data_IF_347672150967
#
_entry.id   IF_347672150967
#
_cell.length_a   1.000
_cell.length_b   1.000
_cell.length_c   1.000
_cell.angle_alpha   90.00
_cell.angle_beta   90.00
_cell.angle_gamma   90.00
#
_symmetry.space_group_name_H-M   'P 1'
#
loop_
_entity.id
_entity.type
_entity.pdbx_description
1 polymer ?
#
# COMPACT_ATOMS: atom_id res chain seq x y z
N UNK A 1 -2.75 46.31 -13.53
CA UNK A 1 -1.95 45.99 -12.86
C UNK A 1 -1.52 47.47 -11.74
N UNK A 2 -1.48 47.07 -10.63
CA UNK A 2 -1.32 47.87 -9.81
C UNK A 2 -0.54 47.68 -8.66
N UNK A 3 0.81 48.45 -9.28
CA UNK A 3 2.17 47.75 -8.42
C UNK A 3 1.86 48.26 -7.14
N UNK A 4 1.31 47.47 -6.03
CA UNK A 4 1.91 48.04 -4.85
C UNK A 4 3.21 47.92 -4.30
N UNK A 5 4.60 48.59 -4.27
CA UNK A 5 5.30 48.59 -3.90
C UNK A 5 6.23 49.28 -2.52
N UNK A 6 5.34 49.23 -1.79
CA UNK A 6 6.30 49.68 -0.66
C UNK A 6 7.55 49.43 -0.06
N UNK A 7 8.43 50.51 -0.36
CA UNK A 7 9.85 50.70 0.19
C UNK A 7 9.40 50.77 1.62
N UNK A 8 10.81 49.76 2.38
CA UNK A 8 10.66 50.04 3.65
C UNK A 8 9.65 49.16 4.75
N UNK A 9 8.91 48.28 4.85
CA UNK A 9 7.92 47.49 5.58
C UNK A 9 8.58 46.62 6.63
N UNK A 10 8.53 46.32 7.44
CA UNK A 10 8.67 45.44 8.76
C UNK A 10 7.72 44.59 8.34
N UNK A 11 7.25 43.39 8.48
CA UNK A 11 6.39 42.51 8.54
C UNK A 11 4.78 43.11 8.59
N UNK A 12 4.67 42.94 6.78
CA UNK A 12 3.14 43.11 6.58
C UNK A 12 2.51 41.53 6.97
N UNK A 13 1.90 42.03 8.34
CA UNK A 13 0.98 40.31 8.89
C UNK A 13 -0.15 40.70 7.88
N UNK A 14 -0.74 41.37 7.20
CA UNK A 14 -2.00 41.10 6.60
C UNK A 14 -2.12 41.56 4.96
N UNK A 15 -2.37 40.83 4.33
CA UNK A 15 -3.16 41.78 2.81
C UNK A 15 -4.39 41.54 2.64
N UNK A 16 -5.21 42.18 2.48
CA UNK A 16 -6.71 42.17 1.57
C UNK A 16 -6.81 42.54 -0.03
N UNK A 17 -7.25 41.27 -0.97
CA UNK A 17 -6.88 42.00 -2.17
C UNK A 17 -8.88 41.38 -2.48
N UNK A 18 -9.30 42.47 -2.72
CA UNK A 18 -10.93 42.25 -3.37
C UNK A 18 -10.86 42.83 -4.40
N UNK A 19 -11.24 41.14 -5.46
CA UNK A 19 -11.24 41.01 -6.42
C UNK A 19 -12.60 42.30 -7.35
N UNK A 20 -13.07 41.68 -8.58
CA UNK A 20 -14.69 41.91 -9.18
C UNK A 20 -15.46 40.85 -9.51
N UNK A 21 -16.35 40.92 -10.40
CA UNK A 21 -16.89 39.72 -11.10
C UNK A 21 -16.51 39.32 -12.73
N UNK A 22 -14.87 39.67 -12.81
CA UNK A 22 -14.82 39.26 -14.04
C UNK A 22 -13.44 38.22 -13.65
N UNK A 23 -12.98 37.95 -14.73
CA UNK A 23 -11.26 36.71 -14.59
C UNK A 23 -10.08 38.02 -14.77
N UNK A 24 -9.82 37.57 -13.47
CA UNK A 24 -8.42 38.73 -12.54
C UNK A 24 -7.31 37.51 -12.47
N UNK A 25 -6.31 38.82 -12.53
CA UNK A 25 -4.89 37.61 -12.23
C UNK A 25 -4.36 38.80 -11.10
N UNK A 26 -3.92 38.15 -10.22
CA UNK A 26 -3.90 38.41 -8.54
C UNK A 26 -1.86 38.21 -8.47
N UNK A 27 -0.81 39.18 -8.37
CA UNK A 27 0.36 38.74 -7.97
C UNK A 27 1.04 39.03 -6.87
N UNK A 28 1.17 38.50 -6.20
CA UNK A 28 1.86 38.33 -4.51
C UNK A 28 3.03 38.04 -4.37
N UNK A 29 4.00 39.07 -3.68
CA UNK A 29 5.32 38.64 -3.53
C UNK A 29 5.50 38.91 -2.07
N UNK A 30 6.13 38.16 -1.55
CA UNK A 30 6.29 38.89 -0.13
C UNK A 30 8.08 38.58 0.44
N UNK A 31 8.96 39.46 0.80
CA UNK A 31 10.11 39.00 1.64
C UNK A 31 9.82 38.85 3.01
N UNK A 32 8.61 38.83 3.71
CA UNK A 32 8.89 37.75 5.00
C UNK A 32 7.89 36.71 5.39
N UNK A 33 8.38 36.41 6.86
CA UNK A 33 8.55 35.05 7.33
C UNK A 33 6.68 34.47 7.76
N UNK A 34 5.24 35.09 7.62
CA UNK A 34 4.17 34.41 7.61
C UNK A 34 3.51 36.04 7.22
N UNK A 35 3.08 35.57 5.85
CA UNK A 35 2.03 36.66 5.16
C UNK A 35 0.75 35.99 5.37
N UNK A 36 -0.15 36.27 5.84
CA UNK A 36 -1.87 36.04 5.48
C UNK A 36 -2.11 36.78 4.56
N UNK A 37 -2.05 35.75 3.22
CA UNK A 37 -3.12 37.15 2.02
C UNK A 37 -4.83 36.62 1.88
N UNK A 38 -5.64 37.30 1.78
CA UNK A 38 -7.02 37.51 1.84
C UNK A 38 -7.28 37.78 0.27
N UNK A 39 -7.80 37.00 -0.46
CA UNK A 39 -8.55 37.82 -2.10
C UNK A 39 -9.55 37.24 -2.32
N UNK A 40 -10.43 38.07 -2.28
CA UNK A 40 -11.92 38.06 -2.57
C UNK A 40 -12.24 37.84 -4.10
N UNK A 41 -11.91 36.81 -4.85
CA UNK A 41 -12.01 36.60 -6.34
C UNK A 41 -13.86 36.86 -6.96
N UNK A 42 -15.27 37.05 -6.01
CA UNK A 42 -16.24 37.26 -6.35
C UNK A 42 -16.48 35.78 -7.77
N UNK A 43 -17.08 36.18 -8.74
CA UNK A 43 -18.20 35.23 -9.75
C UNK A 43 -17.03 34.87 -11.00
N UNK A 44 -16.06 35.02 -10.71
CA UNK A 44 -15.31 34.83 -11.92
C UNK A 44 -13.91 33.71 -11.67
N UNK A 45 -12.88 33.33 -12.85
CA UNK A 45 -12.03 32.39 -13.11
C UNK A 45 -10.90 33.02 -12.67
N UNK A 46 -10.44 33.12 -11.64
CA UNK A 46 -9.51 34.19 -10.80
C UNK A 46 -7.75 33.74 -10.67
N UNK A 47 -6.82 34.09 -11.08
CA UNK A 47 -5.56 33.33 -11.34
C UNK A 47 -4.61 34.12 -9.85
N UNK A 48 -4.47 33.42 -9.04
CA UNK A 48 -3.64 33.91 -7.70
C UNK A 48 -1.90 33.66 -8.05
N UNK A 49 -1.22 34.01 -8.77
CA UNK A 49 0.11 33.57 -8.20
C UNK A 49 0.36 33.97 -7.52
N UNK A 50 1.41 33.52 -6.31
CA UNK A 50 1.86 33.54 -4.93
C UNK A 50 3.24 33.47 -5.18
N UNK A 51 4.22 34.22 -5.70
CA UNK A 51 5.79 33.61 -5.16
C UNK A 51 6.57 33.81 -4.04
N UNK A 52 6.37 32.87 -3.27
CA UNK A 52 6.63 32.04 -1.95
C UNK A 52 8.27 32.63 -1.66
N UNK A 53 9.02 32.66 -0.94
CA UNK A 53 9.88 32.58 -0.65
C UNK A 53 10.75 31.00 0.03
N UNK A 54 12.03 31.01 0.52
CA UNK A 54 12.16 29.32 0.67
C UNK A 54 11.77 28.96 1.54
N UNK A 55 10.89 29.48 2.48
CA UNK A 55 10.56 29.39 4.10
C UNK A 55 9.36 29.22 3.76
N UNK A 56 8.47 28.59 5.21
CA UNK A 56 6.97 28.01 4.91
C UNK A 56 6.07 29.60 4.96
N UNK A 57 4.63 29.79 4.02
CA UNK A 57 4.35 31.04 3.85
C UNK A 57 2.78 30.21 3.90
N UNK A 58 2.00 30.98 4.92
CA UNK A 58 0.90 30.55 4.82
C UNK A 58 0.18 31.53 3.83
N UNK A 59 -0.57 30.97 2.67
CA UNK A 59 -2.07 31.79 1.94
C UNK A 59 -3.08 31.61 2.01
N UNK A 60 -4.37 32.15 2.06
CA UNK A 60 -5.63 31.88 2.23
C UNK A 60 -6.48 32.62 1.18
N UNK A 61 -6.94 31.71 0.14
CA UNK A 61 -7.70 32.29 -1.32
C UNK A 61 -8.98 32.03 -1.30
N UNK A 62 -9.45 33.09 -1.28
CA UNK A 62 -11.29 32.74 -0.97
C UNK A 62 -11.91 33.73 -2.36
N UNK A 63 -12.58 32.46 -3.06
CA UNK A 63 -13.39 32.68 -4.24
C UNK A 63 -14.98 31.81 -3.90
N UNK A 64 -15.99 32.68 -3.90
CA UNK A 64 -17.59 32.79 -3.83
C UNK A 64 -17.84 31.58 -4.85
N UNK A 65 -17.35 31.94 -5.73
CA UNK A 65 -17.56 31.21 -7.48
C UNK A 65 -16.70 31.13 -8.41
N UNK A 66 -15.86 30.12 -8.85
CA UNK A 66 -14.40 30.40 -9.60
C UNK A 66 -13.64 29.10 -9.40
N UNK A 67 -12.61 29.19 -10.68
CA UNK A 67 -11.28 28.48 -10.14
C UNK A 67 -9.94 29.24 -9.75
N UNK A 68 -9.58 28.78 -8.77
CA UNK A 68 -8.19 29.38 -8.59
C UNK A 68 -6.87 28.75 -8.26
N UNK A 69 -6.44 29.26 -9.12
CA UNK A 69 -4.67 28.84 -9.68
C UNK A 69 -3.69 29.36 -8.05
N UNK A 70 -2.58 28.59 -7.70
CA UNK A 70 -2.14 28.90 -6.91
C UNK A 70 -0.65 28.23 -7.18
N UNK A 71 0.27 29.61 -7.94
CA UNK A 71 1.65 29.17 -8.31
C UNK A 71 2.25 28.65 -7.28
N UNK A 72 3.08 27.89 -6.98
CA UNK A 72 4.38 27.82 -6.35
C UNK A 72 5.95 28.14 -6.68
N UNK A 73 6.86 28.33 -6.18
CA UNK A 73 8.28 28.78 -6.51
C UNK A 73 9.43 28.04 -5.54
N UNK A 74 9.00 27.17 -4.21
CA UNK A 74 9.69 25.86 -3.55
C UNK A 74 9.71 26.06 -2.10
N UNK A 75 9.38 24.39 -1.88
CA UNK A 75 9.60 23.86 -0.75
C UNK A 75 9.23 23.78 0.46
N UNK A 76 8.10 24.85 0.90
CA UNK A 76 7.09 25.21 2.13
C UNK A 76 5.79 24.93 2.01
N UNK A 77 5.05 23.93 3.17
CA UNK A 77 3.93 23.52 2.97
C UNK A 77 2.93 25.44 3.00
N UNK A 78 1.93 25.25 1.97
CA UNK A 78 0.95 26.59 1.61
C UNK A 78 0.23 26.31 2.17
N UNK A 79 -1.10 27.36 2.45
CA UNK A 79 -2.53 27.11 3.08
C UNK A 79 -3.27 27.57 2.13
N UNK A 80 -4.65 26.93 1.87
CA UNK A 80 -5.78 27.46 0.97
C UNK A 80 -7.10 27.18 1.30
N UNK A 81 -7.80 28.30 1.23
CA UNK A 81 -8.80 28.42 2.49
C UNK A 81 -10.06 28.96 1.44
N UNK A 82 -10.51 27.97 0.25
CA UNK A 82 -11.51 28.85 -0.60
C UNK A 82 -12.98 28.41 -0.40
N UNK A 83 -14.04 28.52 -0.92
CA UNK A 83 -15.34 28.29 -0.95
C UNK A 83 -15.63 27.94 -2.25
N UNK A 84 -14.67 27.79 -3.17
CA UNK A 84 -14.98 27.94 -4.94
C UNK A 84 -14.97 26.08 -4.86
N UNK A 85 -15.87 25.93 -6.13
CA UNK A 85 -16.11 24.66 -6.61
C UNK A 85 -14.87 23.69 -7.00
N UNK A 86 -14.09 24.06 -7.88
CA UNK A 86 -12.28 23.66 -7.65
C UNK A 86 -11.18 24.62 -7.79
N UNK A 87 -10.47 24.20 -7.18
CA UNK A 87 -9.22 24.48 -6.67
C UNK A 87 -7.70 24.26 -7.74
N UNK A 88 -7.14 24.67 -8.34
CA UNK A 88 -5.87 24.28 -8.69
C UNK A 88 -4.55 24.63 -8.04
N UNK A 89 -3.56 23.80 -7.58
CA UNK A 89 -2.58 23.60 -7.17
C UNK A 89 -1.25 23.64 -8.10
N UNK A 90 -0.64 24.71 -8.98
CA UNK A 90 0.34 24.58 -9.62
C UNK A 90 1.69 24.69 -8.82
N UNK A 91 3.02 23.58 -9.45
CA UNK A 91 4.45 23.97 -9.33
C UNK A 91 4.60 24.50 -10.66
N UNK A 92 6.04 25.02 -10.40
CA UNK A 92 7.04 25.95 -10.90
C UNK A 92 7.54 24.90 -11.87
N UNK A 93 8.60 25.25 -12.82
CA UNK A 93 9.71 24.90 -12.99
C UNK A 93 10.31 24.44 -12.02
N UNK A 94 11.16 23.06 -11.75
CA UNK A 94 11.46 22.68 -10.55
C UNK A 94 11.58 21.55 -10.11
N UNK A 95 11.81 21.02 -8.81
CA UNK A 95 11.40 20.17 -8.44
C UNK A 95 10.60 20.80 -6.97
N UNK A 96 9.46 20.59 -7.35
CA UNK A 96 8.48 21.05 -5.94
C UNK A 96 7.77 19.99 -5.18
N UNK A 97 7.24 20.51 -3.73
CA UNK A 97 6.58 19.86 -3.11
C UNK A 97 5.12 20.60 -2.48
N UNK A 98 3.62 20.17 -3.04
CA UNK A 98 2.83 20.34 -3.12
C UNK A 98 2.18 19.71 -1.99
N UNK A 99 1.77 20.36 -0.87
CA UNK A 99 1.11 19.72 0.22
C UNK A 99 -0.09 20.59 0.66
N UNK A 100 -1.49 19.33 0.32
CA UNK A 100 -3.02 20.27 0.23
C UNK A 100 -3.72 19.99 1.78
N UNK A 101 -2.81 18.83 2.53
CA UNK A 101 -3.36 18.38 4.06
C UNK A 101 -4.39 18.68 4.53
N UNK A 102 -3.96 20.46 4.33
CA UNK A 102 -4.05 21.78 5.34
C UNK A 102 -5.20 22.64 4.41
N UNK A 103 -5.61 22.09 3.45
CA UNK A 103 -6.97 22.46 2.61
C UNK A 103 -8.13 22.80 3.21
N UNK A 104 -8.65 23.77 3.52
CA UNK A 104 -10.07 23.89 4.75
C UNK A 104 -10.77 22.81 4.02
N UNK A 105 -11.27 22.08 5.06
CA UNK A 105 -12.49 20.82 4.67
C UNK A 105 -13.98 21.08 4.12
N UNK A 106 -14.41 22.80 3.69
CA UNK A 106 -15.07 23.02 2.75
C UNK A 106 -14.98 22.39 0.82
N UNK A 107 -13.49 22.38 0.68
CA UNK A 107 -13.40 21.83 -0.81
C UNK A 107 -13.77 20.27 -0.75
N UNK A 108 -14.38 20.01 -1.92
CA UNK A 108 -14.67 18.86 -2.33
C UNK A 108 -13.68 18.35 -3.23
N UNK A 109 -13.07 18.91 -4.22
CA UNK A 109 -11.75 18.62 -5.05
C UNK A 109 -10.73 19.19 -5.53
N UNK A 110 -9.86 18.62 -5.51
CA UNK A 110 -8.57 19.59 -5.76
C UNK A 110 -7.94 19.00 -7.43
N UNK A 111 -7.27 19.96 -7.59
CA UNK A 111 -6.50 19.47 -8.83
C UNK A 111 -4.95 20.37 -8.72
N UNK A 112 -3.65 18.86 -8.25
CA UNK A 112 -2.39 19.16 -8.27
C UNK A 112 -1.52 19.03 -9.41
N UNK A 113 -1.05 19.93 -9.83
CA UNK A 113 -0.14 19.79 -10.89
C UNK A 113 1.40 19.78 -10.36
N UNK A 114 1.99 19.06 -10.97
CA UNK A 114 3.54 19.43 -10.73
C UNK A 114 4.41 20.14 -11.31
N UNK A 115 4.42 20.00 -12.95
CA UNK A 115 4.49 20.43 -14.12
C UNK A 115 5.81 19.97 -14.78
N UNK A 116 6.75 20.75 -14.96
CA UNK A 116 8.15 20.36 -15.18
C UNK A 116 9.27 20.10 -13.69
N UNK A 117 10.11 18.75 -13.54
CA UNK A 117 10.50 18.98 -12.29
C UNK A 117 10.37 17.43 -11.59
N UNK A 118 11.53 17.16 -10.79
CA UNK A 118 10.86 15.74 -9.97
C UNK A 118 10.07 16.29 -8.71
N UNK A 119 8.41 16.09 -8.97
CA UNK A 119 7.69 16.58 -7.78
C UNK A 119 7.04 15.84 -6.83
N UNK A 120 6.55 16.56 -5.83
CA UNK A 120 5.91 15.44 -4.44
C UNK A 120 4.69 16.13 -4.48
N UNK A 121 3.97 15.36 -4.18
CA UNK A 121 2.10 15.91 -4.41
C UNK A 121 1.85 15.04 -3.53
N UNK A 122 0.67 15.52 -2.37
CA UNK A 122 -0.23 15.63 -1.12
C UNK A 122 -1.26 15.75 -1.47
N UNK A 123 -2.38 15.35 -1.44
CA UNK A 123 -3.59 15.73 -1.49
C UNK A 123 -4.12 15.97 0.09
N UNK A 124 -5.69 16.53 -0.29
CA UNK A 124 -5.78 16.47 1.27
C UNK A 124 -7.54 15.62 1.24
N UNK A 125 -8.38 15.79 1.94
CA UNK A 125 -9.84 15.25 1.87
C UNK A 125 -10.69 15.73 0.84
N UNK A 126 -11.27 14.72 0.37
CA UNK A 126 -12.06 14.67 -0.97
C UNK A 126 -10.92 14.42 -2.45
N UNK A 127 -12.11 14.74 -3.59
CA UNK A 127 -11.00 14.13 -5.00
C UNK A 127 -10.44 15.13 -5.28
N UNK A 128 -8.95 14.61 -5.09
CA UNK A 128 -8.33 15.33 -5.74
C UNK A 128 -7.72 14.13 -7.40
N UNK A 129 -7.64 15.55 -8.10
CA UNK A 129 -6.64 14.76 -9.32
C UNK A 129 -5.20 15.23 -8.96
N UNK A 130 -4.47 14.28 -9.24
CA UNK A 130 -2.94 14.49 -9.23
C UNK A 130 -1.79 14.21 -10.52
N UNK A 131 -1.58 15.55 -11.23
CA UNK A 131 -0.96 15.44 -12.01
C UNK A 131 0.80 15.98 -12.57
N UNK A 132 1.46 14.95 -12.23
CA UNK A 132 3.43 15.22 -12.09
C UNK A 132 3.89 16.08 -13.07
N UNK A 133 3.96 15.30 -14.41
CA UNK A 133 3.91 16.30 -15.42
C UNK A 133 5.21 16.04 -15.73
N UNK A 134 6.26 16.68 -16.34
CA UNK A 134 7.80 16.26 -16.99
C UNK A 134 8.64 15.92 -15.70
N UNK A 135 9.11 14.35 -15.57
CA UNK A 135 10.48 14.54 -14.83
C UNK A 135 9.85 12.81 -13.85
N UNK A 136 10.36 13.24 -12.21
CA UNK A 136 10.13 11.69 -11.72
C UNK A 136 9.06 12.38 -10.43
N UNK A 137 8.00 12.10 -10.50
CA UNK A 137 6.95 12.59 -9.78
C UNK A 137 6.04 11.50 -8.87
N UNK A 138 6.22 12.05 -7.56
CA UNK A 138 5.95 11.12 -6.38
C UNK A 138 4.55 11.67 -5.74
N UNK A 139 3.56 11.11 -5.49
CA UNK A 139 2.66 10.84 -4.87
C UNK A 139 2.51 10.50 -3.70
N UNK A 140 2.49 11.15 -2.97
CA UNK A 140 2.67 10.78 -1.14
C UNK A 140 1.68 11.17 -0.43
N UNK A 141 0.53 10.21 0.04
CA UNK A 141 -0.30 10.25 0.22
C UNK A 141 -0.45 10.12 1.95
N UNK A 142 -0.91 10.73 3.37
CA UNK A 142 -1.04 10.48 4.52
C UNK A 142 -2.26 10.27 5.34
N UNK A 143 -2.62 9.42 5.63
CA UNK A 143 -3.81 9.58 6.34
C UNK A 143 -4.65 8.43 6.95
N UNK A 144 -5.82 9.17 7.40
CA UNK A 144 -6.91 7.52 8.21
C UNK A 144 -7.46 6.63 7.67
N UNK A 145 -7.62 5.32 8.08
CA UNK A 145 -8.33 4.16 7.09
C UNK A 145 -7.66 3.76 5.89
N UNK A 146 -8.53 2.78 4.98
CA UNK A 146 -8.23 2.32 4.45
C UNK A 146 -7.73 3.00 3.10
N UNK A 147 -6.87 2.25 2.11
CA UNK A 147 -6.69 2.85 0.72
C UNK A 147 -6.67 2.00 0.04
N UNK A 148 -7.53 2.17 -1.43
CA UNK A 148 -7.26 0.99 -2.44
C UNK A 148 -6.38 2.01 -3.88
N UNK A 149 -5.75 1.26 -4.09
CA UNK A 149 -4.66 1.49 -5.37
C UNK A 149 -5.42 1.22 -6.99
N UNK A 150 -5.27 1.42 -7.84
CA UNK A 150 -5.29 1.25 -9.39
C UNK A 150 -4.52 2.26 -9.80
N UNK A 151 -4.46 1.88 -11.42
CA UNK A 151 -3.95 2.36 -12.37
C UNK A 151 -4.36 3.80 -12.77
N UNK A 152 -5.41 4.12 -12.52
CA UNK A 152 -5.84 5.47 -12.83
C UNK A 152 -6.85 6.36 -10.81
N UNK A 153 -6.65 5.68 -10.16
CA UNK A 153 -7.76 6.04 -9.00
C UNK A 153 -6.39 5.63 -7.46
N UNK A 154 -7.02 6.40 -6.40
CA UNK A 154 -6.30 6.17 -5.28
C UNK A 154 -8.00 6.58 -4.27
N UNK A 155 -7.97 5.74 -3.80
CA UNK A 155 -9.76 5.68 -2.49
C UNK A 155 -9.63 5.57 -1.31
N UNK A 156 -9.58 6.48 -0.78
CA UNK A 156 -10.35 5.77 1.09
C UNK A 156 -10.38 7.48 1.37
N UNK A 157 -9.87 8.77 1.33
CA UNK A 157 -10.03 10.11 1.40
C UNK A 157 -10.81 10.77 0.86
N UNK A 158 -11.61 10.13 -0.36
CA UNK A 158 -12.10 10.49 -1.58
C UNK A 158 -12.05 9.61 -2.89
N UNK A 159 -12.33 9.70 -3.61
CA UNK A 159 -12.12 9.16 -4.93
C UNK A 159 -10.86 9.79 -5.80
N UNK A 160 -9.44 9.83 -5.65
CA UNK A 160 -8.61 10.56 -6.08
C UNK A 160 -8.53 9.96 -7.58
N UNK A 161 -7.96 10.85 -8.57
CA UNK A 161 -7.78 10.27 -10.49
C UNK A 161 -6.16 10.92 -9.98
N UNK A 162 -5.65 10.06 -10.41
CA UNK A 162 -4.01 10.01 -10.92
C UNK A 162 -3.62 10.04 -12.03
N UNK A 163 -2.65 10.60 -12.98
CA UNK A 163 -2.70 10.75 -13.95
C UNK A 163 -1.22 9.76 -14.52
N UNK A 164 -1.26 9.76 -15.40
CA UNK A 164 -0.01 8.63 -16.17
C UNK A 164 1.29 9.18 -15.86
N UNK A 165 1.58 10.52 -15.66
CA UNK A 165 3.05 11.39 -15.61
C UNK A 165 3.14 10.92 -14.05
N UNK A 166 2.42 10.42 -13.15
CA UNK A 166 3.29 9.55 -11.70
C UNK A 166 3.81 8.99 -11.82
N UNK A 167 5.18 8.81 -11.00
CA UNK A 167 6.14 7.67 -11.99
C UNK A 167 6.84 6.92 -10.04
N UNK A 168 6.13 7.60 -9.33
CA UNK A 168 5.76 7.29 -7.79
C UNK A 168 5.11 7.26 -6.48
N UNK A 169 4.83 6.59 -5.97
CA UNK A 169 3.34 6.32 -5.03
C UNK A 169 3.99 5.86 -3.74
N UNK A 170 3.84 6.89 -2.82
CA UNK A 170 4.08 6.13 -1.24
C UNK A 170 2.76 6.39 -0.44
N UNK A 171 2.73 5.18 0.20
CA UNK A 171 1.28 5.45 1.05
C UNK A 171 1.41 5.29 2.42
N UNK A 172 1.15 5.95 3.29
CA UNK A 172 1.22 5.86 4.56
C UNK A 172 -0.07 6.21 5.53
N UNK A 173 0.60 4.99 6.33
CA UNK A 173 -1.49 4.96 7.43
C UNK A 173 -1.26 6.02 8.57
N UNK A 174 -2.02 5.66 9.23
CA UNK A 174 -2.35 6.31 10.61
C UNK A 174 -1.52 5.32 11.98
N UNK A 175 -2.30 5.81 12.96
CA UNK A 175 -2.63 4.74 14.09
C UNK A 175 -3.28 3.72 14.18
N UNK A 176 -4.24 3.79 13.54
CA UNK A 176 -5.26 2.31 13.82
C UNK A 176 -5.09 1.29 12.60
N UNK A 177 -5.69 0.09 12.67
CA UNK A 177 -5.26 -0.64 11.45
C UNK A 177 -5.91 -0.17 10.31
N UNK A 178 -5.07 -0.33 9.57
CA UNK A 178 -5.27 0.02 7.93
C UNK A 178 -5.31 -1.21 6.73
N UNK A 179 -6.25 -0.71 6.18
CA UNK A 179 -5.97 -1.89 4.63
C UNK A 179 -5.12 -1.15 3.57
N UNK A 180 -4.17 -1.33 3.19
CA UNK A 180 -4.24 -1.06 1.37
C UNK A 180 -3.91 -2.07 0.94
N UNK A 181 -4.76 -1.66 -0.29
CA UNK A 181 -4.66 -2.37 -1.47
C UNK A 181 -4.75 -1.68 -2.96
N UNK A 182 -3.51 -2.52 -3.30
CA UNK A 182 -2.70 -2.07 -4.45
C UNK A 182 -3.04 -3.04 -5.46
N UNK A 183 -3.53 -3.89 -5.08
CA UNK A 183 -3.43 -5.96 -5.68
C UNK A 183 -3.99 -5.10 -7.48
N UNK A 184 -4.81 -4.45 -7.66
CA UNK A 184 -5.11 -3.87 -9.01
C UNK A 184 -3.87 -2.68 -9.30
N UNK A 185 -2.91 -2.69 -8.87
CA UNK A 185 -1.85 -1.56 -9.72
C UNK A 185 -0.74 -2.83 -10.64
N UNK A 186 -0.83 -1.88 -11.74
CA UNK A 186 0.13 -2.63 -12.39
C UNK A 186 1.63 -1.68 -12.60
N UNK A 187 1.23 -0.14 -13.29
CA UNK A 187 1.89 0.98 -13.64
C UNK A 187 3.69 0.70 -13.06
N UNK A 188 4.16 0.56 -11.49
CA UNK A 188 5.13 0.38 -11.12
C UNK A 188 5.43 -0.03 -9.80
N UNK A 189 6.18 -0.29 -9.10
CA UNK A 189 6.13 -0.22 -7.66
C UNK A 189 5.95 0.53 -6.48
N UNK A 190 5.12 0.02 -5.56
CA UNK A 190 4.83 1.01 -4.40
C UNK A 190 5.30 0.96 -3.29
N UNK A 191 5.12 2.05 -2.49
CA UNK A 191 5.87 1.97 -1.25
C UNK A 191 4.50 2.09 0.05
N UNK A 192 3.56 0.80 0.42
CA UNK A 192 3.00 0.95 1.42
C UNK A 192 3.62 1.33 2.90
N UNK A 193 3.42 2.03 3.82
CA UNK A 193 3.57 2.02 4.75
C UNK A 193 2.41 2.14 6.10
N UNK A 194 2.45 0.94 7.04
CA UNK A 194 1.12 0.75 7.73
C UNK A 194 1.67 2.04 8.85
N UNK A 195 2.61 2.18 9.05
CA UNK A 195 3.09 3.33 10.52
C UNK A 195 2.71 2.56 12.09
N UNK A 196 1.43 2.67 12.28
CA UNK A 196 1.05 2.24 13.78
C UNK A 196 0.07 1.23 13.88
N UNK A 197 -0.90 0.41 14.04
CA UNK A 197 -1.84 -0.61 13.94
C UNK A 197 -1.45 -2.22 13.83
N UNK A 198 -2.46 -2.69 13.44
CA UNK A 198 -2.22 -4.04 12.86
C UNK A 198 -2.87 -4.04 11.56
N UNK A 199 -1.71 -3.42 10.67
CA UNK A 199 -2.21 -3.53 8.83
C UNK A 199 -2.01 -4.82 8.19
N UNK A 200 -3.21 -4.53 7.43
CA UNK A 200 -3.22 -4.92 5.93
C UNK A 200 -2.68 -4.64 5.02
N UNK A 201 -1.28 -5.15 4.33
CA UNK A 201 -0.86 -4.49 3.04
C UNK A 201 -0.73 -5.68 1.78
N UNK A 202 -1.25 -5.55 0.86
CA UNK A 202 -1.39 -5.73 -0.77
C UNK A 202 -0.62 -4.87 -1.69
N UNK A 203 0.66 -5.77 -2.30
CA UNK A 203 1.13 -5.06 -2.92
C UNK A 203 0.80 -5.16 -4.25
N UNK A 204 1.16 -4.67 -5.26
CA UNK A 204 0.92 -4.46 -6.87
C UNK A 204 1.35 -6.19 -7.71
N UNK A 205 1.13 -5.32 -9.37
CA UNK A 205 1.96 -6.90 -9.90
C UNK A 205 3.55 -6.34 -10.04
N UNK A 206 4.35 -4.92 -9.42
CA UNK A 206 5.78 -5.04 -9.48
C UNK A 206 6.41 -5.03 -8.33
N UNK A 207 7.47 -4.93 -7.90
CA UNK A 207 8.35 -5.07 -6.82
C UNK A 207 7.99 -3.99 -6.12
N UNK A 208 7.03 -4.26 -5.19
CA UNK A 208 7.00 -3.18 -3.86
C UNK A 208 7.63 -3.39 -2.61
N UNK A 209 7.55 -2.36 -2.03
CA UNK A 209 8.00 -1.95 -0.49
C UNK A 209 6.93 -1.97 0.31
N UNK A 210 6.60 -3.18 1.60
CA UNK A 210 5.25 -2.92 2.53
C UNK A 210 6.12 -3.16 3.35
N UNK A 211 5.84 -2.07 4.39
CA UNK A 211 6.17 -1.58 5.58
C UNK A 211 5.25 -1.84 6.47
N UNK A 212 4.81 -2.76 7.41
CA UNK A 212 4.35 -2.67 8.80
C UNK A 212 4.31 -1.48 9.93
N UNK A 213 5.53 -1.93 10.05
CA UNK A 213 5.85 -0.69 11.13
C UNK A 213 5.64 -1.21 12.66
N UNK A 214 4.56 -0.68 13.38
CA UNK A 214 4.93 -1.01 15.18
C UNK A 214 2.56 -1.83 15.05
N UNK A 215 3.08 -3.01 15.57
CA UNK A 215 1.80 -3.88 15.59
C UNK A 215 1.97 -5.17 15.16
N UNK A 216 0.74 -6.10 15.01
CA UNK A 216 1.35 -6.97 14.24
C UNK A 216 0.12 -6.99 12.88
N UNK A 217 1.41 -7.06 11.54
CA UNK A 217 1.07 -6.53 10.32
C UNK A 217 0.86 -7.71 9.55
N UNK A 218 0.32 -8.03 8.46
CA UNK A 218 -0.13 -8.81 7.77
C UNK A 218 0.08 -8.66 6.21
N UNK A 219 1.31 -9.35 5.29
CA UNK A 219 0.93 -8.92 3.80
C UNK A 219 0.22 -10.40 3.19
N UNK A 220 -0.65 -9.88 2.57
CA UNK A 220 -1.88 -10.91 1.76
C UNK A 220 -1.50 -10.46 -0.03
N UNK A 221 -0.86 -11.56 -0.06
CA UNK A 221 -0.83 -11.87 -2.17
C UNK A 221 -0.79 -12.89 -2.46
N UNK A 222 -1.94 -13.07 -3.58
CA UNK A 222 -2.49 -13.74 -4.73
C UNK A 222 -0.94 -14.14 -6.17
N UNK A 223 -0.16 -15.36 -5.73
CA UNK A 223 0.89 -15.74 -6.43
C UNK A 223 0.71 -15.72 -7.40
N UNK A 224 1.85 -15.48 -8.31
CA UNK A 224 2.02 -15.57 -10.11
C UNK A 224 2.26 -17.20 -10.50
N UNK A 225 2.93 -17.59 -9.37
CA UNK A 225 3.25 -19.38 -9.64
C UNK A 225 4.32 -19.74 -8.39
N UNK A 226 5.32 -20.12 -8.17
CA UNK A 226 5.92 -19.93 -7.28
C UNK A 226 6.32 -18.78 -6.37
N UNK A 227 6.29 -18.99 -4.91
CA UNK A 227 6.55 -17.61 -4.06
C UNK A 227 8.13 -18.08 -3.16
N UNK A 228 9.14 -17.48 -2.66
CA UNK A 228 9.84 -17.88 -1.96
C UNK A 228 9.58 -16.82 -0.70
N UNK A 229 9.26 -16.97 0.69
CA UNK A 229 8.96 -15.74 2.10
C UNK A 229 10.36 -16.11 2.51
N UNK A 230 10.93 -14.78 2.83
CA UNK A 230 11.83 -14.54 3.88
C UNK A 230 11.33 -13.55 4.76
N UNK A 231 11.99 -13.59 6.16
CA UNK A 231 11.86 -11.87 6.71
C UNK A 231 11.64 -10.67 5.79
N UNK A 232 12.74 -10.70 4.95
CA UNK A 232 12.78 -9.46 4.53
C UNK A 232 12.21 -9.32 2.83
N UNK A 233 12.05 -10.29 2.32
CA UNK A 233 11.93 -10.70 0.77
C UNK A 233 10.58 -11.09 0.41
N UNK A 234 9.39 -11.03 -0.06
CA UNK A 234 8.58 -12.06 -1.03
C UNK A 234 9.35 -12.19 -2.54
N UNK A 235 9.71 -12.99 -3.21
CA UNK A 235 9.88 -13.43 -4.41
C UNK A 235 9.23 -14.41 -4.96
N UNK A 236 8.43 -13.77 -5.99
CA UNK A 236 7.69 -14.33 -7.15
C UNK A 236 7.81 -14.47 -8.46
N UNK A 237 7.37 -15.87 -8.70
CA UNK A 237 7.53 -15.50 -10.68
C UNK A 237 7.54 -17.00 -11.10
N UNK A 238 7.59 -16.91 -12.85
CA UNK A 238 8.27 -18.75 -12.87
C UNK A 238 9.39 -19.28 -12.95
N UNK A 239 9.82 -20.13 -12.04
CA UNK A 239 11.13 -20.71 -12.07
C UNK A 239 10.27 -22.39 -12.47
N UNK A 240 9.76 -23.03 -13.59
CA UNK A 240 9.93 -24.21 -13.89
C UNK A 240 10.82 -23.87 -15.11
N UNK A 241 11.55 -24.55 -15.55
CA UNK A 241 11.51 -26.63 -15.74
C UNK A 241 11.96 -27.50 -14.53
N UNK A 242 13.11 -27.63 -13.86
CA UNK A 242 13.55 -28.35 -12.78
C UNK A 242 14.99 -28.24 -11.68
N UNK A 243 14.97 -27.15 -11.70
CA UNK A 243 16.52 -26.53 -10.85
C UNK A 243 16.46 -25.49 -9.77
N UNK A 244 17.02 -25.61 -8.93
CA UNK A 244 16.53 -24.68 -7.83
C UNK A 244 17.61 -23.90 -7.75
N UNK A 245 16.93 -22.39 -7.77
CA UNK A 245 17.54 -20.96 -8.75
C UNK A 245 18.07 -20.77 -9.64
N UNK A 246 17.28 -20.79 -10.72
CA UNK A 246 17.51 -20.00 -12.10
C UNK A 246 16.48 -18.49 -12.21
N UNK A 247 16.86 -17.45 -12.36
CA UNK A 247 15.92 -16.32 -11.99
C UNK A 247 16.16 -15.61 -13.45
N UNK A 248 15.32 -15.61 -14.26
CA UNK A 248 14.93 -14.34 -15.10
C UNK A 248 14.74 -13.28 -13.82
N UNK A 249 15.08 -11.87 -13.85
CA UNK A 249 14.96 -11.23 -12.31
C UNK A 249 13.22 -11.38 -12.16
N UNK A 250 13.12 -12.12 -10.36
CA UNK A 250 12.06 -12.03 -9.89
C UNK A 250 11.33 -11.05 -9.67
N UNK A 251 9.96 -10.90 -9.93
CA UNK A 251 9.08 -9.47 -8.53
C UNK A 251 9.59 -10.06 -7.65
N UNK A 252 10.25 -9.29 -6.96
CA UNK A 252 10.68 -8.96 -5.43
C UNK A 252 10.28 -7.93 -4.73
N UNK A 253 9.34 -8.17 -3.63
CA UNK A 253 8.56 -7.27 -2.90
C UNK A 253 9.76 -7.63 -1.44
N UNK A 254 10.00 -5.84 -1.05
CA UNK A 254 10.75 -5.47 0.01
C UNK A 254 9.77 -5.89 1.27
N UNK A 255 10.36 -6.24 2.49
CA UNK A 255 9.25 -6.60 4.02
C UNK A 255 9.45 -6.02 4.78
N UNK A 256 9.55 -5.00 5.48
CA UNK A 256 10.03 -4.93 6.94
C UNK A 256 8.97 -4.49 8.01
N UNK A 257 9.04 -5.31 9.24
CA UNK A 257 8.09 -5.14 9.97
C UNK A 257 6.92 -6.13 10.07
N UNK A 258 7.03 -6.47 9.79
CA UNK A 258 5.98 -8.14 8.95
C UNK A 258 5.71 -9.39 9.87
N UNK A 259 4.39 -9.45 10.76
CA UNK A 259 4.79 -10.83 11.91
C UNK A 259 3.83 -11.76 10.85
N UNK A 260 3.18 -11.04 9.91
CA UNK A 260 2.01 -12.43 9.35
C UNK A 260 1.78 -12.25 7.81
N UNK A 261 1.88 -13.13 6.82
CA UNK A 261 1.73 -13.35 5.33
C UNK A 261 1.01 -14.26 4.91
N UNK A 262 0.04 -13.77 4.51
CA UNK A 262 -1.41 -15.15 3.31
C UNK A 262 -0.38 -14.79 2.26
N UNK A 263 -0.49 -15.99 1.48
CA UNK A 263 0.35 -16.50 0.30
C UNK A 263 -0.90 -17.20 0.06
N UNK A 264 -1.64 -16.87 -1.19
CA UNK A 264 -2.74 -18.02 -2.43
C UNK A 264 -2.12 -18.05 -3.64
N UNK A 265 -2.14 -19.29 -3.71
CA UNK A 265 -2.24 -19.70 -4.85
C UNK A 265 -3.31 -19.84 -5.90
N UNK A 266 -2.95 -20.49 -7.09
CA UNK A 266 -3.44 -20.25 -8.40
C UNK A 266 -3.76 -22.13 -8.90
N UNK A 267 -4.30 -21.93 -10.20
CA UNK A 267 -4.68 -22.93 -10.79
C UNK A 267 -3.62 -24.32 -11.22
N UNK A 268 -2.37 -23.57 -11.15
CA UNK A 268 -1.28 -24.11 -11.31
C UNK A 268 -0.34 -24.88 -10.42
N UNK A 269 0.23 -25.77 -10.80
CA UNK A 269 1.16 -25.93 -9.37
C UNK A 269 2.22 -25.15 -9.02
N UNK A 270 2.17 -24.90 -7.84
CA UNK A 270 2.75 -24.01 -6.98
C UNK A 270 3.53 -24.28 -6.09
N UNK A 271 4.75 -23.53 -5.78
CA UNK A 271 5.66 -23.85 -4.63
C UNK A 271 5.69 -22.41 -4.01
N UNK A 272 5.10 -22.88 -2.39
CA UNK A 272 5.02 -21.76 -1.66
C UNK A 272 6.16 -22.70 -0.19
N UNK A 273 7.09 -21.31 -0.17
CA UNK A 273 8.38 -21.84 0.45
C UNK A 273 8.41 -20.47 1.37
N UNK A 274 7.92 -20.44 2.77
CA UNK A 274 7.94 -19.27 3.86
C UNK A 274 8.99 -20.35 4.97
N UNK A 275 9.69 -21.29 4.69
CA UNK A 275 10.85 -21.89 5.34
C UNK A 275 11.73 -20.72 6.19
N UNK A 276 11.80 -19.84 5.80
CA UNK A 276 13.05 -18.65 6.02
C UNK A 276 12.24 -17.25 6.73
N UNK A 277 11.09 -17.65 6.89
CA UNK A 277 10.04 -16.94 7.65
C UNK A 277 9.66 -16.99 8.78
N UNK A 278 10.04 -16.24 9.75
CA UNK A 278 9.87 -15.97 11.41
C UNK A 278 8.47 -16.30 12.26
N UNK A 279 7.74 -15.24 11.06
CA UNK A 279 6.31 -14.89 11.85
C UNK A 279 5.21 -15.92 11.48
N UNK A 280 4.21 -15.97 11.21
CA UNK A 280 2.91 -16.79 11.34
C UNK A 280 2.65 -16.52 9.78
N UNK A 281 2.41 -17.75 8.59
CA UNK A 281 1.59 -17.94 7.57
C UNK A 281 0.22 -18.35 7.67
N UNK A 282 -0.01 -18.09 6.35
CA UNK A 282 -1.20 -18.57 5.52
C UNK A 282 -0.87 -18.94 4.69
N UNK A 283 -0.56 -20.32 3.98
CA UNK A 283 -0.17 -20.69 2.81
C UNK A 283 -1.32 -21.47 2.20
N UNK A 284 -2.18 -21.47 0.97
CA UNK A 284 -3.20 -21.66 0.55
C UNK A 284 -2.52 -22.20 -0.56
N UNK A 285 -2.55 -23.50 -1.45
CA UNK A 285 -2.04 -24.06 -2.51
C UNK A 285 -3.30 -23.90 -3.49
N UNK A 286 -4.71 -24.04 -3.71
CA UNK A 286 -5.65 -23.83 -4.20
C UNK A 286 -6.02 -24.92 -5.09
N UNK A 287 -5.25 -25.14 -6.29
CA UNK A 287 -5.94 -26.67 -6.87
C UNK A 287 -4.25 -26.88 -8.01
N UNK A 288 -4.09 -28.15 -7.89
CA UNK A 288 -3.30 -28.88 -8.76
C UNK A 288 -2.08 -29.40 -7.66
N UNK A 289 -1.48 -30.16 -8.13
CA UNK A 289 -0.18 -30.76 -6.98
C UNK A 289 0.85 -29.99 -6.20
N UNK A 290 0.44 -29.18 -5.35
CA UNK A 290 1.18 -27.96 -4.42
C UNK A 290 2.27 -28.74 -3.82
N UNK A 291 3.25 -27.71 -3.46
CA UNK A 291 4.22 -28.01 -2.37
C UNK A 291 4.25 -26.36 -1.73
N UNK A 292 3.67 -27.00 -0.43
CA UNK A 292 3.45 -25.79 0.67
C UNK A 292 4.45 -26.02 1.73
N UNK A 293 5.35 -24.76 2.27
CA UNK A 293 6.38 -25.10 3.38
C UNK A 293 6.34 -23.96 4.41
N UNK A 294 5.57 -24.00 5.34
CA UNK A 294 5.71 -23.70 6.97
C UNK A 294 7.07 -22.64 7.10
N UNK A 295 7.08 -21.57 8.41
CA UNK A 295 8.15 -21.65 8.56
C UNK A 295 8.75 -21.82 10.22
N UNK A 296 8.32 -20.81 10.84
CA UNK A 296 8.99 -20.71 12.36
C UNK A 296 7.76 -20.57 13.16
N UNK A 297 6.49 -20.25 12.28
CA UNK A 297 5.58 -19.56 13.46
C UNK A 297 4.31 -20.65 13.41
N UNK A 298 3.28 -20.07 13.87
CA UNK A 298 2.51 -21.01 13.87
C UNK A 298 1.43 -20.96 12.65
N UNK A 299 1.66 -21.76 12.01
CA UNK A 299 1.10 -21.99 10.27
C UNK A 299 -0.01 -22.38 9.76
N UNK A 300 -1.04 -21.38 8.75
CA UNK A 300 -1.99 -22.59 8.46
C UNK A 300 -1.53 -22.64 7.12
N UNK A 301 -1.91 -24.03 7.25
CA UNK A 301 -1.45 -24.29 5.46
C UNK A 301 -2.71 -25.53 4.87
N UNK A 302 -3.19 -25.06 3.83
CA UNK A 302 -3.89 -25.62 2.89
C UNK A 302 -3.61 -26.05 1.52
N UNK A 303 -3.63 -27.46 1.62
CA UNK A 303 -3.38 -27.82 0.68
C UNK A 303 -4.08 -27.16 -1.07
N UNK A 304 -5.54 -27.93 -0.82
CA UNK A 304 -6.40 -27.54 -1.76
C UNK A 304 -7.10 -28.74 -2.34
N UNK A 305 -6.76 -28.66 -3.81
CA UNK A 305 -7.25 -30.02 -4.70
C UNK A 305 -6.31 -30.85 -5.05
N UNK A 306 -6.20 -31.93 -5.51
CA UNK A 306 -5.20 -33.01 -5.53
C UNK A 306 -4.24 -33.43 -4.80
N UNK A 307 -3.13 -33.63 -5.12
CA UNK A 307 -1.78 -34.87 -4.46
C UNK A 307 -0.96 -33.36 -3.57
N UNK A 308 -1.22 -33.37 -2.51
CA UNK A 308 -0.11 -31.77 -2.26
C UNK A 308 0.87 -32.47 -1.17
N UNK A 309 1.88 -31.60 -1.14
CA UNK A 309 3.07 -32.04 -0.12
C UNK A 309 3.33 -30.75 0.83
N UNK A 310 2.64 -30.88 2.17
CA UNK A 310 2.76 -29.97 2.89
C UNK A 310 3.50 -30.13 4.15
N UNK A 311 4.27 -28.96 4.50
CA UNK A 311 5.31 -29.46 5.24
C UNK A 311 5.27 -28.08 6.68
N UNK A 312 4.92 -28.18 7.92
CA UNK A 312 4.73 -27.15 8.69
C UNK A 312 6.21 -26.24 9.09
N UNK A 313 7.03 -27.60 9.55
CA UNK A 313 8.72 -27.29 9.90
C UNK A 313 8.41 -27.12 11.62
N UNK A 314 8.34 -25.97 12.07
CA UNK A 314 8.30 -25.92 13.58
C UNK A 314 7.43 -24.56 13.84
N UNK A 315 7.20 -25.29 14.92
CA UNK A 315 5.38 -24.15 15.34
C UNK A 315 4.01 -24.76 15.63
N UNK A 316 3.13 -24.47 16.05
CA UNK A 316 2.07 -25.13 16.49
C UNK A 316 1.34 -24.81 15.11
N UNK A 317 1.59 -25.87 14.35
CA UNK A 317 0.61 -25.61 13.12
C UNK A 317 -0.43 -26.57 12.66
N UNK A 318 -1.78 -26.01 11.88
CA UNK A 318 -2.74 -26.01 11.40
C UNK A 318 -2.59 -26.26 9.82
N UNK A 319 -2.86 -27.84 9.42
CA UNK A 319 -2.65 -28.39 8.17
C UNK A 319 -3.82 -28.78 7.71
N UNK A 320 -4.45 -28.80 6.40
CA UNK A 320 -5.23 -29.62 5.91
C UNK A 320 -4.80 -30.01 4.88
N UNK A 321 -5.19 -30.93 4.19
CA UNK A 321 -4.43 -31.78 2.86
C UNK A 321 -5.85 -31.25 2.01
N UNK A 322 -7.34 -31.68 2.14
CA UNK A 322 -7.91 -31.02 1.18
C UNK A 322 -8.82 -32.21 0.72
N UNK A 323 -9.22 -31.86 -0.91
CA UNK A 323 -8.93 -33.65 -1.96
C UNK A 323 -7.66 -33.98 -2.28
N UNK A 324 -7.83 -35.71 -2.32
CA UNK A 324 -6.50 -35.82 -2.85
C UNK A 324 -5.92 -36.89 -1.84
N UNK A 325 -4.52 -37.40 -2.32
CA UNK A 325 -3.50 -38.33 -2.08
C UNK A 325 -2.70 -37.16 -1.27
N UNK A 326 -2.62 -36.91 -0.33
CA UNK A 326 -1.79 -35.37 0.32
C UNK A 326 -0.76 -36.07 1.37
N UNK A 327 0.55 -35.65 1.21
CA UNK A 327 1.71 -35.77 2.12
C UNK A 327 1.89 -35.04 3.34
N UNK A 328 1.64 -34.94 4.27
CA UNK A 328 1.54 -33.71 5.40
C UNK A 328 2.55 -33.84 6.85
N UNK A 329 3.20 -33.55 6.94
CA UNK A 329 4.69 -33.37 7.75
C UNK A 329 4.35 -32.11 8.53
N UNK A 330 3.88 -32.14 9.83
CA UNK A 330 3.68 -31.33 11.37
C UNK A 330 5.18 -30.83 11.87
N UNK A 331 5.95 -31.69 12.28
CA UNK A 331 7.62 -31.18 12.45
C UNK A 331 7.54 -31.00 13.61
N UNK A 332 8.00 -29.77 14.13
CA UNK A 332 8.06 -29.44 15.67
C UNK A 332 7.21 -28.59 16.17
N UNK A 333 6.56 -29.12 16.85
CA UNK A 333 5.43 -28.69 17.96
C UNK A 333 3.84 -29.45 18.09
N UNK A 334 2.86 -29.14 18.39
CA UNK A 334 1.82 -29.68 18.95
C UNK A 334 1.19 -29.07 17.62
N UNK A 335 0.88 -29.88 16.84
CA UNK A 335 0.28 -29.71 15.42
C UNK A 335 -1.36 -29.96 15.00
N UNK A 336 -2.33 -29.51 14.40
CA UNK A 336 -3.44 -30.07 13.95
C UNK A 336 -3.47 -30.50 12.25
N UNK A 337 -3.05 -31.68 12.31
CA UNK A 337 -2.68 -32.60 11.08
C UNK A 337 -4.68 -33.10 10.60
N UNK A 338 -5.11 -32.83 9.15
CA UNK A 338 -6.26 -33.09 8.79
C UNK A 338 -5.96 -33.56 7.17
N UNK A 339 -6.10 -34.78 7.32
CA UNK A 339 -5.54 -35.45 5.70
C UNK A 339 -7.10 -35.42 4.59
N UNK A 340 -8.10 -35.32 5.44
CA UNK A 340 -9.87 -34.99 4.71
C UNK A 340 -10.32 -36.29 3.69
N UNK A 341 -10.45 -35.85 2.29
CA UNK A 341 -10.79 -36.71 1.10
C UNK A 341 -9.47 -37.46 0.59
N UNK A 342 -9.26 -38.56 0.76
CA UNK A 342 -8.25 -39.29 -0.39
C UNK A 342 -7.23 -40.22 0.60
N UNK A 343 -6.40 -40.60 0.11
CA UNK A 343 -5.32 -42.00 0.81
C UNK A 343 -4.10 -41.21 1.40
N UNK A 344 -3.78 -40.51 2.58
CA UNK A 344 -3.46 -39.66 2.50
C UNK A 344 -1.88 -39.94 3.81
N UNK A 345 -0.94 -39.50 3.82
CA UNK A 345 0.25 -40.02 4.60
C UNK A 345 0.53 -38.62 5.91
N UNK A 346 0.01 -38.67 6.62
CA UNK A 346 0.17 -38.01 7.77
C UNK A 346 1.51 -38.25 8.43
N UNK A 347 2.45 -37.60 8.98
CA UNK A 347 2.97 -37.19 10.45
C UNK A 347 3.23 -36.05 10.99
N UNK A 348 3.29 -36.68 12.16
CA UNK A 348 2.90 -35.63 13.52
C UNK A 348 4.12 -35.09 13.37
N UNK A 349 5.16 -35.53 14.15
CA UNK A 349 6.36 -34.99 14.17
C UNK A 349 7.01 -35.21 15.80
N UNK A 350 7.23 -34.21 16.26
CA UNK A 350 7.86 -34.17 17.50
C UNK A 350 6.56 -33.26 18.48
N UNK A 351 6.83 -33.43 19.67
CA UNK A 351 5.67 -32.74 20.79
C UNK A 351 4.02 -33.71 20.29
N UNK A 352 3.18 -32.98 21.12
CA UNK A 352 1.65 -33.52 21.07
C UNK A 352 0.56 -32.95 20.01
N UNK A 353 1.16 -34.24 19.34
CA UNK A 353 -0.15 -34.05 17.90
C UNK A 353 -1.46 -34.30 17.84
N UNK A 354 -2.48 -33.76 17.01
CA UNK A 354 -3.43 -33.87 16.62
C UNK A 354 -3.65 -34.39 14.71
N UNK A 355 -4.32 -35.89 14.69
CA UNK A 355 -3.87 -36.48 13.23
C UNK A 355 -5.72 -36.86 13.02
N UNK A 356 -6.18 -36.62 11.98
CA UNK A 356 -7.21 -36.97 11.20
C UNK A 356 -6.92 -37.52 9.92
N UNK A 357 -7.13 -38.39 9.96
CA UNK A 357 -6.86 -39.22 8.84
C UNK A 357 -8.09 -38.22 7.53
N UNK A 358 -9.20 -39.06 7.64
CA UNK A 358 -10.48 -38.09 6.84
C UNK A 358 -11.18 -39.55 6.47
N UNK A 359 -11.59 -39.32 4.71
CA UNK A 359 -12.02 -40.48 3.73
C UNK A 359 -10.82 -41.05 3.35
N UNK A 360 -10.64 -42.03 3.32
CA UNK A 360 -9.55 -43.10 2.45
C UNK A 360 -8.92 -44.03 3.41
N UNK A 361 -7.60 -44.69 2.26
CA UNK A 361 -6.67 -45.24 3.26
C UNK A 361 -5.87 -44.66 3.54
N UNK A 362 -5.42 -44.35 4.95
CA UNK A 362 -4.90 -43.39 5.31
C UNK A 362 -3.81 -43.87 6.20
N UNK A 363 -2.32 -43.30 6.38
CA UNK A 363 -1.20 -43.78 7.17
C UNK A 363 -1.05 -42.38 8.03
N UNK A 364 -1.30 -42.83 8.79
CA UNK A 364 -0.91 -41.69 10.05
C UNK A 364 0.15 -41.97 11.08
N UNK A 365 1.20 -41.67 11.26
CA UNK A 365 1.89 -41.68 11.96
C UNK A 365 1.75 -40.39 13.16
N UNK A 366 1.65 -40.59 14.12
CA UNK A 366 2.71 -39.23 15.41
C UNK A 366 3.61 -39.10 15.42
N UNK A 367 4.42 -39.91 16.10
CA UNK A 367 5.79 -39.32 16.05
C UNK A 367 6.08 -39.34 17.86
N UNK A 368 6.88 -38.50 18.05
CA UNK A 368 7.07 -38.35 19.73
C UNK A 368 6.74 -37.62 20.40
N UNK A 369 5.80 -37.92 21.68
CA UNK A 369 4.78 -37.47 21.97
C UNK A 369 3.47 -37.94 22.78
N UNK A 370 2.68 -37.41 23.03
CA UNK A 370 1.51 -37.77 23.09
C UNK A 370 0.25 -37.58 22.26
N UNK A 371 0.40 -38.61 20.79
CA UNK A 371 -0.37 -37.86 20.21
C UNK A 371 -2.05 -38.39 20.52
N UNK A 372 -2.64 -37.58 20.00
CA UNK A 372 -4.49 -37.91 19.33
C UNK A 372 -4.47 -38.23 17.76
N UNK A 373 -5.02 -39.78 17.53
CA UNK A 373 -4.98 -40.23 16.57
C UNK A 373 -6.32 -40.37 15.72
N UNK A 374 -7.31 -39.83 14.86
CA UNK A 374 -8.24 -40.24 14.35
C UNK A 374 -8.17 -40.87 13.10
N UNK A 375 -8.38 -42.23 12.44
CA UNK A 375 -7.93 -42.61 11.11
C UNK A 375 -9.73 -42.71 10.18
N UNK A 376 -10.49 -42.17 10.81
CA UNK A 376 -11.57 -42.07 9.72
C UNK A 376 -12.71 -43.08 9.50
N UNK A 377 -12.74 -42.84 8.21
CA UNK A 377 -13.36 -43.78 7.24
C UNK A 377 -12.84 -44.00 6.15
N UNK A 378 -12.05 -45.66 6.00
CA UNK A 378 -11.20 -46.40 5.18
C UNK A 378 -10.67 -48.11 5.39
#
# INVERSE_FOLDING_TARGET
MTNLAPAGLTAITGVNIVGSSDDETFLVRSPSRTISFFVDGNDGNDTVNVQGTALADTFAVSSPSGRILVAKTTGTPFYVSSTAETVAVLGSDGNDTIDARQVLAALTSLQLLGENGNDTLTGGLGNDAFVGGEGTDLLSEVGAGNLTLTDSQLVGHGTDSIDVSIEAIKLTGDAGANLFDASAFTRFGVLLDGAAGDDILMGGSKSDSLIGGTGIDEVRQAVIKDAKLTNTQLMQGTAQLISPFAILSPITDGLSGIERVKLTGNTLVNRLDAASFTGSTTLDGGAANDTLIGGTGADLILGGTENDSLLGNAGNDTIGGGTGNDKIDGGVGNDGLAGQDGNDTIIGGADNDTLLGGAGNDSLRGGAGRDLIQGGTG
#
